data_IF_112085133949
#
_entry.id   IF_112085133949
#
_cell.length_a   1.000
_cell.length_b   1.000
_cell.length_c   1.000
_cell.angle_alpha   90.00
_cell.angle_beta   90.00
_cell.angle_gamma   90.00
#
_symmetry.space_group_name_H-M   'P 1'
#
loop_
_entity.id
_entity.type
_entity.pdbx_description
1 polymer ?
#
# COMPACT_ATOMS: atom_id res chain seq x y z
N UNK A 1 -25.95 -25.85 -6.88
CA UNK A 1 -24.83 -24.93 -7.38
C UNK A 1 -25.28 -23.90 -8.28
N UNK A 2 -26.23 -24.09 -9.20
CA UNK A 2 -26.66 -22.89 -10.19
C UNK A 2 -27.34 -21.40 -8.80
N UNK A 3 -28.01 -22.03 -7.82
CA UNK A 3 -28.47 -20.94 -7.03
C UNK A 3 -27.19 -20.46 -6.54
N UNK A 4 -26.35 -20.96 -6.05
CA UNK A 4 -25.12 -20.57 -5.11
C UNK A 4 -23.98 -19.34 -6.47
N UNK A 5 -23.80 -20.03 -7.89
CA UNK A 5 -23.45 -18.96 -8.51
C UNK A 5 -24.01 -17.64 -8.59
N UNK A 6 -25.48 -17.70 -8.79
CA UNK A 6 -26.36 -16.41 -8.54
C UNK A 6 -26.43 -15.19 -7.74
N UNK A 7 -26.04 -15.99 -6.55
CA UNK A 7 -26.17 -15.03 -5.25
C UNK A 7 -24.74 -14.45 -5.48
N UNK A 8 -23.39 -15.10 -5.53
CA UNK A 8 -22.03 -14.82 -5.26
C UNK A 8 -22.19 -13.87 -6.95
N UNK A 9 -22.96 -13.95 -8.07
CA UNK A 9 -22.47 -12.67 -8.88
C UNK A 9 -23.42 -11.69 -9.13
N UNK A 10 -24.53 -11.84 -8.26
CA UNK A 10 -25.33 -10.19 -7.61
C UNK A 10 -24.20 -9.44 -6.64
N UNK A 11 -23.81 -10.58 -5.93
CA UNK A 11 -22.89 -9.46 -4.78
C UNK A 11 -21.78 -8.92 -5.36
N UNK A 12 -20.91 -9.54 -6.63
CA UNK A 12 -20.07 -8.70 -7.33
C UNK A 12 -20.71 -7.59 -8.38
N UNK A 13 -21.76 -7.41 -8.79
CA UNK A 13 -22.02 -6.39 -9.41
C UNK A 13 -23.11 -5.17 -8.73
N UNK A 14 -22.81 -5.40 -7.60
CA UNK A 14 -23.26 -4.00 -6.48
C UNK A 14 -22.26 -3.54 -5.85
N UNK A 15 -21.01 -3.98 -5.86
CA UNK A 15 -19.64 -3.51 -5.89
C UNK A 15 -18.72 -2.25 -6.76
N UNK A 16 -19.36 -2.64 -8.02
CA UNK A 16 -19.56 -1.70 -9.19
C UNK A 16 -19.87 -0.22 -9.17
N UNK A 17 -21.01 0.16 -8.48
CA UNK A 17 -21.70 1.26 -8.88
C UNK A 17 -21.02 2.46 -7.83
N UNK A 18 -19.87 2.22 -7.57
CA UNK A 18 -19.64 3.86 -6.37
C UNK A 18 -18.50 3.97 -7.05
N UNK A 19 -18.26 4.43 -8.18
CA UNK A 19 -17.35 5.21 -9.53
C UNK A 19 -17.69 6.49 -10.21
N UNK A 20 -18.65 7.19 -9.63
CA UNK A 20 -18.93 8.53 -10.47
C UNK A 20 -19.74 9.66 -9.39
N UNK A 21 -19.05 10.30 -8.57
CA UNK A 21 -19.51 11.31 -7.96
C UNK A 21 -17.90 12.55 -7.53
N UNK A 22 -17.94 13.12 -8.61
CA UNK A 22 -16.80 13.78 -8.51
C UNK A 22 -17.18 15.60 -8.88
N UNK A 23 -18.00 15.81 -8.34
CA UNK A 23 -18.43 17.14 -8.88
C UNK A 23 -17.78 18.32 -7.72
N UNK A 24 -16.51 18.65 -8.24
CA UNK A 24 -15.73 19.16 -7.21
C UNK A 24 -14.20 19.38 -6.97
N UNK A 25 -13.54 18.38 -7.73
CA UNK A 25 -12.19 17.66 -7.62
C UNK A 25 -11.05 18.08 -8.54
N UNK A 26 -11.68 18.15 -9.93
CA UNK A 26 -11.29 18.79 -11.23
C UNK A 26 -9.84 19.75 -11.16
N UNK A 27 -10.18 21.10 -10.54
CA UNK A 27 -9.39 22.06 -9.65
C UNK A 27 -7.46 21.65 -9.09
N UNK A 28 -7.99 20.94 -8.29
CA UNK A 28 -7.01 19.99 -7.47
C UNK A 28 -6.11 19.61 -7.70
N UNK A 29 -6.78 18.31 -8.99
CA UNK A 29 -6.43 17.35 -9.72
C UNK A 29 -5.42 17.75 -10.50
N UNK A 30 -5.67 19.33 -11.23
CA UNK A 30 -4.88 19.43 -12.48
C UNK A 30 -3.42 20.09 -11.82
N UNK A 31 -3.04 20.94 -10.92
CA UNK A 31 -2.32 21.11 -10.14
C UNK A 31 -1.46 20.13 -10.17
N UNK A 32 -1.87 18.53 -9.68
CA UNK A 32 -1.21 17.56 -9.39
C UNK A 32 -0.33 16.67 -10.47
N UNK A 33 -1.08 17.20 -11.21
CA UNK A 33 -0.77 16.43 -12.98
C UNK A 33 0.28 16.71 -13.54
N UNK A 34 1.21 17.40 -12.77
CA UNK A 34 2.14 18.79 -13.31
C UNK A 34 3.53 18.07 -12.75
N UNK A 35 3.44 16.58 -12.11
CA UNK A 35 4.76 15.87 -11.81
C UNK A 35 4.29 14.84 -12.71
N UNK A 36 5.79 14.50 -13.30
CA UNK A 36 6.03 13.80 -14.34
C UNK A 36 5.16 12.05 -13.95
N UNK A 37 5.36 11.57 -12.78
CA UNK A 37 5.41 10.40 -11.81
C UNK A 37 3.86 10.38 -11.70
N UNK A 38 3.12 10.60 -12.46
CA UNK A 38 1.30 10.88 -11.19
C UNK A 38 0.68 9.07 -11.99
N UNK A 39 1.51 8.11 -11.43
CA UNK A 39 0.93 7.15 -11.43
C UNK A 39 -0.12 6.82 -10.07
N UNK A 40 0.24 6.96 -9.20
CA UNK A 40 -0.79 7.24 -7.61
C UNK A 40 -0.76 8.25 -6.89
N UNK A 41 -2.42 8.26 -6.47
CA UNK A 41 -2.57 9.78 -5.78
C UNK A 41 -1.48 9.59 -4.24
N UNK A 42 -1.77 10.44 -3.97
CA UNK A 42 -1.26 10.79 -2.45
C UNK A 42 -1.12 9.97 -0.82
N UNK A 43 -3.35 9.15 -1.61
CA UNK A 43 -3.81 8.26 -0.34
C UNK A 43 -3.36 7.15 -0.79
N UNK A 44 -2.99 6.67 -2.21
CA UNK A 44 -2.64 5.81 -2.61
C UNK A 44 -1.26 5.93 -2.07
N UNK A 45 -0.27 6.08 -2.74
CA UNK A 45 1.12 6.26 -1.85
C UNK A 45 1.22 5.79 -0.23
N UNK A 46 0.24 6.69 0.49
CA UNK A 46 0.14 6.53 1.96
C UNK A 46 -0.11 4.64 2.19
N UNK A 47 -1.38 3.96 1.53
CA UNK A 47 -1.64 2.93 1.51
C UNK A 47 -0.49 2.05 1.02
N UNK A 48 -0.01 2.25 0.14
CA UNK A 48 1.30 1.51 -0.13
C UNK A 48 2.47 1.67 0.50
N UNK A 49 2.42 2.82 1.10
CA UNK A 49 4.00 2.34 2.40
C UNK A 49 3.41 1.75 3.53
N UNK A 50 2.36 1.71 3.79
CA UNK A 50 1.88 0.94 5.05
C UNK A 50 1.64 -0.14 4.95
N UNK A 51 1.29 -1.06 3.28
CA UNK A 51 1.17 -2.19 2.77
C UNK A 51 2.48 -2.67 3.07
N UNK A 52 3.43 -2.50 2.40
CA UNK A 52 4.87 -2.37 2.30
C UNK A 52 5.38 -3.17 3.88
N UNK A 53 5.12 -2.00 4.81
CA UNK A 53 5.61 -2.29 6.16
C UNK A 53 4.85 -3.41 7.06
N UNK A 54 3.18 -3.35 6.28
CA UNK A 54 2.79 -4.60 6.59
C UNK A 54 2.86 -6.03 6.26
N UNK A 55 3.44 -6.16 5.02
CA UNK A 55 4.07 -7.46 4.58
C UNK A 55 5.59 -7.85 5.32
N UNK A 56 6.61 -6.60 5.19
CA UNK A 56 7.52 -6.87 6.12
C UNK A 56 7.10 -7.45 7.33
N UNK A 57 6.33 -6.81 8.87
CA UNK A 57 6.04 -7.41 10.06
C UNK A 57 5.13 -8.79 9.61
N UNK A 58 4.37 -9.37 8.78
CA UNK A 58 4.30 -10.58 8.20
C UNK A 58 5.35 -11.21 8.27
N UNK A 59 6.37 -11.08 7.07
CA UNK A 59 7.82 -12.09 6.63
C UNK A 59 8.39 -11.96 7.61
N UNK A 60 8.83 -10.96 8.89
CA UNK A 60 9.50 -11.12 10.02
C UNK A 60 8.72 -11.59 11.46
N UNK A 61 7.71 -11.85 11.67
CA UNK A 61 7.06 -13.14 12.37
C UNK A 61 6.98 -14.07 11.80
N UNK A 62 7.03 -14.97 10.76
CA UNK A 62 7.08 -15.94 10.52
C UNK A 62 8.72 -16.65 10.43
N UNK A 63 9.45 -15.38 10.03
CA UNK A 63 10.83 -15.58 10.13
C UNK A 63 11.48 -16.10 11.92
N UNK A 64 10.98 -15.09 12.85
CA UNK A 64 11.02 -15.59 13.98
C UNK A 64 10.11 -16.52 15.03
N UNK A 65 9.26 -17.27 14.11
CA UNK A 65 8.42 -18.60 14.63
C UNK A 65 9.31 -19.75 13.75
N UNK A 66 10.09 -19.72 13.04
CA UNK A 66 10.94 -20.74 11.57
C UNK A 66 12.40 -20.78 13.22
N UNK A 67 12.95 -19.38 13.13
CA UNK A 67 13.44 -19.43 14.41
C UNK A 67 13.87 -20.26 16.04
N UNK A 68 12.44 -20.25 16.55
CA UNK A 68 12.28 -20.94 17.62
C UNK A 68 11.37 -22.42 17.51
N UNK A 69 10.82 -22.43 16.45
CA UNK A 69 10.26 -24.20 16.47
C UNK A 69 11.01 -24.93 15.27
N UNK A 70 11.95 -24.63 14.21
CA UNK A 70 12.31 -25.45 13.23
C UNK A 70 13.05 -26.84 13.94
N UNK A 71 13.18 -26.90 14.58
CA UNK A 71 14.04 -28.10 15.28
C UNK A 71 13.18 -29.22 15.74
N UNK A 72 11.30 -28.51 16.28
CA UNK A 72 10.17 -28.90 16.80
C UNK A 72 9.43 -30.07 15.15
N UNK A 73 9.58 -28.98 14.31
CA UNK A 73 8.78 -29.30 12.99
C UNK A 73 9.57 -30.19 12.16
N UNK A 74 10.76 -29.98 12.31
CA UNK A 74 12.03 -30.72 11.29
C UNK A 74 12.09 -30.13 9.82
N UNK A 75 12.64 -30.26 8.55
CA UNK A 75 13.12 -29.46 7.67
C UNK A 75 12.03 -29.56 6.42
N UNK A 76 11.28 -30.21 6.37
CA UNK A 76 10.45 -30.12 5.62
C UNK A 76 9.39 -28.59 6.07
N UNK A 77 8.89 -28.33 7.27
CA UNK A 77 8.27 -27.38 8.19
C UNK A 77 8.68 -26.07 7.09
N UNK A 78 10.26 -26.46 8.19
CA UNK A 78 11.51 -25.24 8.17
C UNK A 78 11.78 -24.36 6.83
N UNK A 79 11.74 -25.43 5.73
CA UNK A 79 12.32 -25.25 4.45
C UNK A 79 10.69 -24.09 3.84
N UNK A 80 9.36 -24.65 4.17
CA UNK A 80 8.23 -24.31 3.51
C UNK A 80 8.09 -22.89 4.27
N UNK A 81 8.44 -23.04 5.86
CA UNK A 81 7.95 -21.55 6.34
C UNK A 81 9.08 -20.05 5.69
N UNK A 82 10.23 -20.63 5.93
CA UNK A 82 11.38 -19.69 5.40
C UNK A 82 10.63 -19.25 3.74
N UNK A 83 10.42 -20.37 2.84
CA UNK A 83 10.08 -19.58 1.39
C UNK A 83 8.58 -18.79 1.18
N UNK A 84 8.01 -19.26 1.99
CA UNK A 84 6.95 -18.17 2.52
C UNK A 84 7.56 -16.56 3.46
N UNK A 85 8.13 -16.74 4.15
CA UNK A 85 8.86 -15.71 4.62
C UNK A 85 9.11 -14.61 3.39
N UNK A 86 10.21 -15.47 2.96
CA UNK A 86 10.85 -14.98 1.53
C UNK A 86 9.93 -14.47 0.50
N UNK A 87 9.21 -15.02 0.50
CA UNK A 87 7.86 -14.55 -0.81
C UNK A 87 7.00 -13.42 -0.18
N UNK A 88 7.20 -12.97 0.67
CA UNK A 88 6.49 -12.01 1.64
C UNK A 88 7.09 -11.13 1.36
N UNK A 89 8.60 -11.04 1.76
CA UNK A 89 9.54 -9.93 1.69
C UNK A 89 9.83 -9.75 0.28
N UNK A 90 9.57 -10.32 -0.51
CA UNK A 90 10.06 -9.87 -2.26
C UNK A 90 8.96 -9.37 -2.62
N UNK A 91 8.06 -9.61 -2.19
CA UNK A 91 6.89 -8.91 -2.45
C UNK A 91 7.05 -7.60 -1.93
N UNK A 92 7.55 -7.28 -0.75
CA UNK A 92 7.28 -5.83 -0.07
C UNK A 92 8.48 -5.39 -0.95
N UNK A 93 9.35 -5.60 -1.77
CA UNK A 93 10.70 -5.19 -2.24
C UNK A 93 9.44 -4.58 -3.64
N UNK A 94 9.54 -5.44 -4.34
CA UNK A 94 8.73 -5.33 -5.26
C UNK A 94 7.51 -4.06 -5.40
N UNK A 95 6.81 -3.47 -4.19
CA UNK A 95 5.73 -2.55 -3.64
C UNK A 95 6.74 -1.44 -3.28
N UNK A 96 8.03 -1.68 -2.40
CA UNK A 96 8.56 -0.46 -2.53
C UNK A 96 9.30 -0.08 -3.17
N UNK A 97 9.69 -0.40 -4.47
CA UNK A 97 10.08 -0.17 -5.83
C UNK A 97 8.99 0.26 -6.38
N UNK A 98 7.92 0.59 -6.33
CA UNK A 98 6.67 0.97 -6.55
C UNK A 98 6.68 2.33 -6.13
N UNK A 99 6.53 2.42 -5.00
CA UNK A 99 6.43 3.38 -3.94
C UNK A 99 7.79 4.66 -4.14
N UNK A 100 9.25 3.99 -4.30
CA UNK A 100 10.45 5.01 -4.79
C UNK A 100 9.91 5.38 -5.99
N UNK A 101 9.67 5.20 -7.19
CA UNK A 101 9.29 5.51 -8.57
C UNK A 101 7.96 6.57 -8.19
N UNK A 102 6.90 6.39 -7.70
CA UNK A 102 5.57 6.48 -7.49
C UNK A 102 5.49 7.74 -6.58
N UNK A 103 5.99 7.53 -5.68
CA UNK A 103 5.54 8.20 -4.26
C UNK A 103 5.96 8.82 -3.56
N UNK A 104 7.44 8.61 -3.67
CA UNK A 104 8.69 9.57 -2.79
C UNK A 104 8.62 10.63 -2.90
N UNK A 105 8.96 11.32 -4.29
CA UNK A 105 9.12 12.78 -4.47
C UNK A 105 7.48 13.68 -3.93
N UNK A 106 6.36 13.28 -4.50
CA UNK A 106 5.58 13.31 -4.02
C UNK A 106 4.92 13.59 -2.37
N UNK A 107 5.59 12.74 -2.01
CA UNK A 107 5.23 12.94 -0.16
C UNK A 107 6.30 13.70 0.42
N UNK A 108 6.94 13.70 -0.21
CA UNK A 108 8.19 14.61 0.14
C UNK A 108 7.84 15.94 -0.02
N UNK A 109 7.93 16.51 -1.54
CA UNK A 109 7.06 17.33 -1.74
C UNK A 109 5.77 18.44 -1.19
N UNK A 110 5.02 17.52 -0.37
CA UNK A 110 3.60 17.58 0.74
C UNK A 110 4.40 18.14 1.90
N UNK A 111 4.94 17.28 2.06
CA UNK A 111 5.74 17.39 3.57
C UNK A 111 6.23 19.10 3.60
N UNK A 112 7.27 19.55 2.77
CA UNK A 112 7.80 20.78 2.59
C UNK A 112 6.69 21.60 2.55
N UNK A 113 5.40 21.85 1.44
CA UNK A 113 4.69 22.75 1.78
C UNK A 113 3.78 22.61 2.73
N UNK A 114 3.59 21.69 3.38
CA UNK A 114 2.74 21.74 4.94
C UNK A 114 3.60 22.41 5.56
N UNK A 115 4.59 22.35 6.06
CA UNK A 115 6.30 23.12 6.63
C UNK A 115 6.13 24.21 6.31
N UNK A 116 6.15 24.66 4.65
CA UNK A 116 5.94 25.90 4.63
C UNK A 116 4.74 26.48 4.87
N UNK A 117 3.53 26.16 4.98
CA UNK A 117 2.48 26.46 5.46
C UNK A 117 2.64 27.05 6.84
N UNK A 118 2.57 26.21 7.90
CA UNK A 118 2.91 26.62 9.35
C UNK A 118 3.70 27.53 9.33
N UNK A 119 4.87 27.52 8.33
CA UNK A 119 6.28 28.82 9.08
C UNK A 119 5.47 30.44 8.71
N UNK A 120 4.62 30.09 8.04
CA UNK A 120 4.04 31.64 7.88
C UNK A 120 2.94 31.74 8.74
N UNK A 121 2.21 31.01 8.88
CA UNK A 121 1.15 31.29 10.00
C UNK A 121 2.05 31.40 11.55
N UNK A 122 3.07 31.26 11.61
CA UNK A 122 3.72 31.36 12.42
C UNK A 122 4.14 33.14 12.48
N UNK A 123 4.47 33.31 11.60
CA UNK A 123 5.27 34.57 11.21
C UNK A 123 4.32 35.63 11.38
N UNK A 124 3.03 35.33 10.39
CA UNK A 124 1.92 36.70 11.32
C UNK A 124 0.90 36.50 12.23
N UNK A 125 1.25 35.40 13.22
CA UNK A 125 1.14 35.59 14.33
C UNK A 125 1.89 37.10 15.37
#
# INVERSE_FOLDING_TARGET
>A
MKRYIYITSLLLAVGMISADDHKGEGKKMEKAKSHPNFLLTPKECKETKEAIGGLLLMSDKIWKEVEKHSEHYGEEWTEKEWAKASFIASTAADYSTVYDVWCKDMLAMRAKMAMKKKMKEKKDD
#
